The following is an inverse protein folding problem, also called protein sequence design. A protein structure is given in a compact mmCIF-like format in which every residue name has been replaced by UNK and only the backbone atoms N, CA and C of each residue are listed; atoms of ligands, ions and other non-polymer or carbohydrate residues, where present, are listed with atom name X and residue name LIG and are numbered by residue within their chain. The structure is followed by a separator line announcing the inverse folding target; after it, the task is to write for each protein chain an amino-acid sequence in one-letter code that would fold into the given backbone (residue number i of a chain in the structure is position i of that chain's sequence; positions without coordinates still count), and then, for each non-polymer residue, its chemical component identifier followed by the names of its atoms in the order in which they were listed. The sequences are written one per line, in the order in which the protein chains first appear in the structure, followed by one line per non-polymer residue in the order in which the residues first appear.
data_IF_758281676564
#
_entry.id   IF_758281676564
#
_cell.length_a   1.000
_cell.length_b   1.000
_cell.length_c   1.000
_cell.angle_alpha   90.00
_cell.angle_beta   90.00
_cell.angle_gamma   90.00
#
_symmetry.space_group_name_H-M   'P 1'
#
loop_
_entity.id
_entity.type
_entity.pdbx_description
1 polymer ?
#
# COMPACT_ATOMS: atom_id res chain seq x y z
N UNK A 1 -21.43 -5.58 0.05
CA UNK A 1 -20.71 -6.72 -1.40
C UNK A 1 -21.39 -7.71 -1.02
N UNK A 2 -20.89 -8.76 0.32
CA UNK A 2 -21.40 -10.53 0.41
C UNK A 2 -22.80 -10.32 0.15
N UNK A 3 -23.82 -9.82 1.18
CA UNK A 3 -25.22 -9.73 0.87
C UNK A 3 -25.53 -9.70 -0.19
N UNK A 4 -24.97 -8.60 -0.82
CA UNK A 4 -25.77 -8.49 -2.52
C UNK A 4 -25.75 -9.62 -3.32
N UNK A 5 -24.44 -10.25 -3.23
CA UNK A 5 -23.89 -11.54 -3.88
C UNK A 5 -24.89 -12.65 -3.39
N UNK A 6 -24.98 -12.52 -1.83
CA UNK A 6 -25.53 -13.89 -1.00
C UNK A 6 -27.06 -14.13 -1.83
N UNK A 7 -28.13 -12.61 -1.81
CA UNK A 7 -29.25 -12.63 -2.40
C UNK A 7 -29.33 -13.43 -3.76
N UNK A 8 -28.17 -13.17 -5.06
CA UNK A 8 -28.48 -13.82 -5.97
C UNK A 8 -27.78 -15.16 -6.25
N UNK A 9 -27.19 -15.93 -5.41
CA UNK A 9 -26.33 -16.99 -5.33
C UNK A 9 -27.36 -17.87 -5.60
N UNK A 10 -28.40 -18.29 -4.68
CA UNK A 10 -28.98 -19.19 -4.84
C UNK A 10 -30.05 -19.51 -6.19
N UNK A 11 -30.18 -18.24 -7.14
CA UNK A 11 -30.70 -18.62 -8.52
C UNK A 11 -29.67 -18.95 -9.72
N UNK A 12 -28.64 -18.74 -9.14
CA UNK A 12 -27.97 -19.23 -10.34
C UNK A 12 -27.09 -20.97 -10.12
N UNK A 13 -27.10 -21.48 -11.58
CA UNK A 13 -26.78 -23.17 -10.91
C UNK A 13 -25.31 -22.84 -11.66
N UNK A 14 -24.76 -23.86 -11.41
CA UNK A 14 -23.18 -23.89 -11.91
C UNK A 14 -23.14 -24.29 -13.55
N UNK A 15 -23.85 -24.67 -14.34
CA UNK A 15 -23.48 -24.29 -15.81
C UNK A 15 -23.88 -23.20 -15.82
N UNK A 16 -24.52 -22.35 -15.68
CA UNK A 16 -25.11 -21.13 -16.22
C UNK A 16 -24.14 -19.77 -16.72
N UNK A 17 -23.60 -19.27 -17.59
CA UNK A 17 -22.43 -18.86 -18.04
C UNK A 17 -22.44 -17.94 -17.20
N UNK A 18 -20.89 -17.63 -16.80
CA UNK A 18 -20.50 -16.47 -15.56
C UNK A 18 -21.18 -17.00 -14.26
N UNK A 19 -20.94 -17.89 -13.57
CA UNK A 19 -21.36 -18.50 -12.48
C UNK A 19 -19.43 -18.83 -11.80
N UNK A 20 -18.94 -18.86 -12.17
CA UNK A 20 -17.60 -18.71 -11.59
C UNK A 20 -17.29 -17.22 -11.43
N UNK A 21 -17.23 -16.01 -11.97
CA UNK A 21 -17.26 -14.44 -11.90
C UNK A 21 -18.47 -14.52 -10.35
N UNK A 22 -19.48 -15.07 -10.61
CA UNK A 22 -20.44 -14.71 -9.15
C UNK A 22 -19.79 -15.14 -8.12
N UNK A 23 -19.11 -16.44 -8.44
CA UNK A 23 -18.12 -17.06 -7.23
C UNK A 23 -16.63 -16.12 -6.89
N UNK A 24 -16.26 -15.49 -8.16
CA UNK A 24 -14.96 -14.75 -7.92
C UNK A 24 -15.13 -13.31 -6.80
N UNK A 25 -16.56 -12.98 -7.26
CA UNK A 25 -16.97 -11.73 -6.27
C UNK A 25 -17.25 -12.37 -5.01
N UNK A 26 -17.84 -13.38 -4.28
CA UNK A 26 -18.26 -13.84 -3.45
C UNK A 26 -16.58 -14.30 -2.73
N UNK A 27 -15.56 -14.47 -3.38
CA UNK A 27 -14.46 -14.86 -2.99
C UNK A 27 -13.96 -13.40 -2.20
N UNK A 28 -14.02 -12.47 -2.60
CA UNK A 28 -13.40 -11.26 -2.39
C UNK A 28 -14.30 -10.76 -1.51
N UNK A 29 -15.93 -10.82 -1.54
CA UNK A 29 -16.40 -10.26 -0.75
C UNK A 29 -16.19 -11.41 0.64
N UNK A 30 -15.98 -12.38 0.80
CA UNK A 30 -16.25 -12.82 2.73
C UNK A 30 -14.18 -12.38 2.62
N UNK A 31 -13.40 -11.99 2.00
CA UNK A 31 -12.37 -11.90 2.01
C UNK A 31 -11.94 -9.95 3.02
N UNK A 32 -12.85 -9.42 2.31
CA UNK A 32 -13.34 -7.97 2.97
C UNK A 32 -13.65 -8.02 4.31
N UNK A 33 -14.52 -9.40 4.75
CA UNK A 33 -14.86 -9.61 6.36
C UNK A 33 -13.96 -10.40 6.91
N UNK A 34 -12.99 -10.51 6.27
CA UNK A 34 -11.62 -11.72 7.06
C UNK A 34 -11.63 -13.03 6.90
N UNK A 35 -12.94 -13.70 6.25
CA UNK A 35 -12.69 -15.01 6.30
C UNK A 35 -11.83 -15.44 4.85
N UNK A 36 -10.14 -15.47 4.97
CA UNK A 36 -9.63 -15.74 4.15
C UNK A 36 -9.35 -17.05 3.58
N UNK A 37 -9.38 -17.77 4.51
CA UNK A 37 -9.53 -19.40 4.01
C UNK A 37 -10.91 -19.67 3.34
N UNK A 38 -11.78 -19.20 3.10
CA UNK A 38 -13.40 -19.57 2.78
C UNK A 38 -12.87 -18.74 1.15
N UNK A 39 -12.36 -17.29 1.24
CA UNK A 39 -12.07 -16.60 0.01
C UNK A 39 -11.24 -17.48 -1.03
N UNK A 40 -9.67 -18.03 -0.37
CA UNK A 40 -8.83 -18.72 -0.90
C UNK A 40 -9.28 -19.97 -1.69
N UNK A 41 -10.08 -20.58 -0.71
CA UNK A 41 -11.05 -21.74 -1.53
C UNK A 41 -12.16 -21.35 -2.61
N UNK A 42 -13.11 -20.52 -2.60
CA UNK A 42 -13.86 -20.14 -3.34
C UNK A 42 -12.83 -19.54 -4.42
N UNK A 43 -12.42 -18.99 -4.25
CA UNK A 43 -11.36 -18.29 -5.42
C UNK A 43 -10.57 -19.87 -6.48
N UNK A 44 -10.03 -20.20 -5.76
CA UNK A 44 -9.37 -21.83 -6.86
C UNK A 44 -10.48 -22.71 -7.35
N UNK A 45 -11.85 -22.98 -6.63
CA UNK A 45 -13.22 -23.46 -7.27
C UNK A 45 -13.28 -22.39 -8.07
N UNK A 46 -13.15 -20.80 -8.16
CA UNK A 46 -13.43 -20.21 -9.55
C UNK A 46 -12.52 -20.55 -10.71
N UNK A 47 -11.43 -20.09 -10.27
CA UNK A 47 -10.31 -20.75 -11.28
C UNK A 47 -10.25 -21.72 -11.74
N UNK A 48 -10.41 -22.89 -11.06
CA UNK A 48 -11.19 -24.21 -11.73
C UNK A 48 -12.16 -24.54 -12.65
N UNK A 49 -12.86 -23.52 -12.35
CA UNK A 49 -14.00 -23.28 -13.68
C UNK A 49 -13.87 -22.37 -14.76
N UNK A 50 -13.08 -21.02 -14.43
CA UNK A 50 -12.28 -20.74 -15.52
C UNK A 50 -11.22 -19.94 -15.33
N UNK A 51 -10.14 -20.41 -16.17
CA UNK A 51 -8.93 -20.35 -15.84
C UNK A 51 -8.52 -18.95 -16.15
N UNK A 52 -9.39 -17.90 -17.14
CA UNK A 52 -8.74 -16.27 -17.68
C UNK A 52 -9.58 -15.53 -16.55
N UNK A 53 -10.10 -16.66 -14.96
CA UNK A 53 -10.88 -15.43 -14.39
C UNK A 53 -10.16 -14.43 -12.83
N UNK A 54 -9.95 -13.83 -14.33
CA UNK A 54 -8.88 -12.58 -13.29
C UNK A 54 -9.60 -11.80 -11.80
N UNK A 55 -10.46 -12.07 -12.09
CA UNK A 55 -11.16 -10.87 -10.94
C UNK A 55 -10.98 -12.38 -9.41
N UNK A 56 -11.23 -13.95 -10.01
CA UNK A 56 -10.79 -14.73 -9.05
C UNK A 56 -9.47 -15.08 -8.37
N UNK A 57 -8.46 -14.33 -9.65
CA UNK A 57 -6.85 -14.50 -9.27
C UNK A 57 -6.57 -13.78 -8.47
N UNK A 58 -7.10 -12.32 -9.12
CA UNK A 58 -7.05 -11.15 -7.53
C UNK A 58 -7.92 -11.26 -6.33
N UNK A 59 -8.99 -11.73 -5.79
CA UNK A 59 -9.02 -12.27 -4.78
C UNK A 59 -8.47 -13.49 -4.18
N UNK A 60 -7.67 -14.51 -4.90
CA UNK A 60 -6.38 -15.27 -4.13
C UNK A 60 -5.63 -14.08 -4.03
N UNK A 61 -5.35 -13.61 -4.22
CA UNK A 61 -3.75 -12.79 -4.62
C UNK A 61 -4.17 -11.90 -2.76
N UNK A 62 -5.40 -11.10 -2.74
CA UNK A 62 -5.76 -10.33 -1.72
C UNK A 62 -6.01 -11.20 -0.30
N UNK A 63 -6.69 -12.87 -0.47
CA UNK A 63 -6.16 -13.79 0.44
C UNK A 63 -5.39 -14.47 0.90
N UNK A 64 -4.33 -14.73 0.10
CA UNK A 64 -2.58 -14.82 0.16
C UNK A 64 -1.96 -14.01 1.00
N UNK A 65 -2.35 -12.79 0.98
CA UNK A 65 -1.55 -11.47 1.25
C UNK A 65 -2.06 -11.41 2.75
N UNK A 66 -3.69 -11.33 3.10
CA UNK A 66 -4.10 -10.88 4.56
C UNK A 66 -3.66 -12.17 4.96
N UNK A 67 -3.15 -13.42 4.69
CA UNK A 67 -3.03 -14.93 5.64
C UNK A 67 -1.48 -14.79 5.84
N UNK A 68 -0.82 -13.89 5.46
CA UNK A 68 0.94 -13.86 5.56
C UNK A 68 1.30 -15.02 4.58
N UNK A 69 1.19 -15.55 3.30
CA UNK A 69 1.25 -16.31 2.67
C UNK A 69 1.96 -16.29 1.25
N UNK A 70 3.04 -15.15 1.99
CA UNK A 70 3.81 -14.63 0.39
C UNK A 70 4.60 -15.59 -0.35
N UNK A 71 5.18 -16.68 0.21
CA UNK A 71 5.34 -17.12 -0.51
C UNK A 71 5.03 -18.02 -2.10
N UNK A 72 3.84 -18.28 -1.61
CA UNK A 72 2.59 -18.84 -2.06
C UNK A 72 1.89 -17.65 -3.03
N UNK A 73 1.72 -16.86 -2.52
CA UNK A 73 1.73 -15.84 -3.35
C UNK A 73 2.65 -15.21 -4.52
N UNK A 74 3.80 -15.32 -4.29
CA UNK A 74 4.78 -14.76 -5.05
C UNK A 74 5.25 -16.07 -6.29
N UNK A 75 4.71 -17.38 -5.85
CA UNK A 75 5.01 -18.57 -6.81
C UNK A 75 3.25 -18.54 -7.75
N UNK A 76 2.63 -18.00 -7.06
CA UNK A 76 0.83 -18.25 -7.92
C UNK A 76 1.13 -17.20 -9.07
N UNK A 77 1.92 -15.88 -8.38
CA UNK A 77 1.91 -14.47 -9.58
C UNK A 77 2.85 -15.10 -10.88
N UNK A 78 4.00 -15.74 -10.38
CA UNK A 78 4.81 -16.10 -11.53
C UNK A 78 4.29 -17.18 -12.39
N UNK A 79 3.86 -18.22 -11.31
CA UNK A 79 3.29 -19.42 -12.02
C UNK A 79 2.04 -18.93 -13.63
N UNK A 80 1.29 -17.81 -13.45
CA UNK A 80 0.42 -17.24 -14.04
C UNK A 80 0.55 -16.07 -14.73
N UNK A 81 1.88 -15.55 -14.77
CA UNK A 81 2.57 -14.47 -15.44
C UNK A 81 1.99 -14.23 -16.90
N UNK A 82 2.49 -15.42 -17.70
CA UNK A 82 1.54 -15.32 -19.21
C UNK A 82 0.24 -15.04 -19.38
N UNK A 83 -0.69 -15.43 -18.34
CA UNK A 83 -2.24 -15.32 -18.73
C UNK A 83 -2.72 -13.85 -18.07
N UNK A 84 -1.88 -13.45 -16.72
CA UNK A 84 -2.54 -12.62 -15.50
C UNK A 84 -1.71 -10.13 -16.82
N UNK A 85 -0.60 -10.83 -17.40
CA UNK A 85 -0.12 -9.97 -18.20
C UNK A 85 -0.79 -9.45 -19.18
N UNK A 86 -1.80 -9.98 -19.57
CA UNK A 86 -3.17 -9.86 -20.78
C UNK A 86 -4.21 -8.98 -20.23
N UNK A 87 -4.30 -9.45 -19.08
CA UNK A 87 -5.89 -8.66 -18.21
C UNK A 87 -6.03 -6.96 -18.59
N UNK A 88 -6.41 -6.66 -19.60
CA UNK A 88 -6.22 -5.36 -19.93
C UNK A 88 -6.88 -4.00 -18.72
N UNK A 89 -7.84 -4.35 -17.71
CA UNK A 89 -7.69 -3.85 -16.36
C UNK A 89 -6.81 -4.26 -15.19
N UNK A 90 -6.71 -5.41 -14.82
CA UNK A 90 -6.24 -5.92 -13.69
C UNK A 90 -4.33 -5.73 -13.80
N UNK A 91 -3.85 -5.66 -14.79
CA UNK A 91 -2.40 -6.29 -14.93
C UNK A 91 -1.93 -5.29 -13.90
N UNK A 92 -1.96 -4.19 -14.12
CA UNK A 92 -1.35 -2.97 -13.46
C UNK A 92 -0.99 -3.85 -11.81
N UNK A 93 -2.75 -3.48 -11.46
CA UNK A 93 -3.12 -3.97 -9.61
C UNK A 93 -2.58 -5.09 -9.41
N UNK A 94 -2.32 -6.00 -10.57
CA UNK A 94 -1.63 -7.58 -9.58
C UNK A 94 -0.64 -7.62 -9.66
N UNK A 95 0.17 -6.57 -10.91
CA UNK A 95 1.80 -6.35 -10.52
C UNK A 95 1.99 -5.77 -9.54
N UNK A 96 1.27 -5.01 -8.52
CA UNK A 96 1.59 -4.53 -7.59
C UNK A 96 1.31 -5.71 -6.59
N UNK A 97 0.17 -6.17 -6.56
CA UNK A 97 0.28 -7.25 -5.43
C UNK A 97 1.53 -8.19 -5.25
N UNK A 98 2.40 -8.39 -7.10
CA UNK A 98 3.50 -9.37 -7.22
C UNK A 98 4.53 -8.09 -5.83
N UNK A 99 5.02 -6.92 -6.13
CA UNK A 99 5.37 -5.92 -5.46
C UNK A 99 5.37 -6.22 -3.86
N UNK A 100 3.96 -6.37 -3.49
CA UNK A 100 3.33 -6.96 -1.65
C UNK A 100 4.61 -8.05 -1.96
N UNK A 101 4.41 -9.06 -2.51
CA UNK A 101 4.94 -9.98 -2.14
C UNK A 101 5.97 -10.50 -2.24
N UNK A 102 7.37 -9.71 -3.02
CA UNK A 102 8.29 -9.43 -3.24
C UNK A 102 8.86 -8.51 -2.21
N UNK A 103 8.40 -7.61 -1.36
CA UNK A 103 8.60 -6.60 -0.07
C UNK A 103 8.23 -7.64 0.89
N UNK A 104 7.61 -8.46 0.87
CA UNK A 104 7.34 -9.15 2.03
C UNK A 104 8.30 -10.85 1.82
N UNK A 105 8.83 -11.03 1.10
CA UNK A 105 9.83 -12.03 0.86
C UNK A 105 11.28 -11.54 0.88
N UNK A 106 11.54 -10.03 0.81
CA UNK A 106 13.03 -9.31 1.09
C UNK A 106 13.23 -8.83 -0.43
N UNK A 107 12.64 -9.49 -1.44
CA UNK A 107 13.14 -9.05 -3.14
C UNK A 107 13.11 -7.39 -3.44
N UNK A 108 13.58 -6.53 -2.56
CA UNK A 108 13.62 -5.30 -3.16
C UNK A 108 14.20 -5.15 -4.47
N UNK A 109 14.96 -5.38 -4.73
CA UNK A 109 16.01 -5.40 -5.80
C UNK A 109 14.93 -5.54 -7.22
N UNK A 110 13.76 -6.49 -6.81
CA UNK A 110 13.07 -6.88 -7.91
C UNK A 110 11.59 -5.80 -8.10
N UNK A 111 11.96 -5.41 -6.86
CA UNK A 111 10.23 -4.61 -6.70
C UNK A 111 10.86 -2.65 -7.63
N UNK A 112 11.81 -2.57 -7.46
CA UNK A 112 12.86 -1.41 -8.24
C UNK A 112 12.59 -1.74 -9.30
N UNK A 113 12.54 -3.34 -9.56
CA UNK A 113 12.88 -3.19 -11.72
C UNK A 113 11.58 -2.77 -12.20
N UNK A 114 10.87 -3.69 -11.51
CA UNK A 114 9.14 -3.64 -11.58
C UNK A 114 8.61 -1.98 -12.03
N UNK A 115 8.96 -1.09 -10.72
CA UNK A 115 8.42 -0.11 -10.81
C UNK A 115 8.97 1.02 -12.08
N UNK A 116 10.12 0.75 -12.29
CA UNK A 116 10.91 1.26 -13.70
C UNK A 116 10.62 0.93 -15.01
N UNK A 117 10.37 -0.57 -15.24
CA UNK A 117 9.96 -1.35 -16.28
C UNK A 117 8.72 -1.47 -16.59
N UNK A 118 7.97 -1.49 -15.68
CA UNK A 118 6.38 -2.12 -15.98
C UNK A 118 5.56 -1.55 -15.04
N UNK A 119 5.58 0.03 -14.72
CA UNK A 119 4.56 0.66 -13.95
C UNK A 119 4.32 1.90 -14.24
N UNK A 120 5.82 2.50 -13.83
CA UNK A 120 6.32 3.90 -13.90
C UNK A 120 6.72 4.44 -15.21
N UNK A 121 5.63 3.96 -16.64
CA UNK A 121 6.39 3.99 -17.81
C UNK A 121 6.54 5.47 -18.25
N UNK A 122 7.14 6.37 -18.83
CA UNK A 122 7.50 7.54 -19.03
C UNK A 122 5.95 8.07 -19.94
N UNK A 123 5.88 9.35 -19.48
CA UNK A 123 4.71 10.14 -20.18
C UNK A 123 3.46 9.07 -19.80
N UNK A 124 3.55 8.48 -19.43
CA UNK A 124 1.38 7.39 -19.03
C UNK A 124 1.49 8.75 -17.61
N UNK A 125 0.30 8.67 -17.49
CA UNK A 125 -0.16 9.41 -16.14
C UNK A 125 -1.20 7.76 -15.73
N UNK A 126 -0.60 7.68 -14.67
CA UNK A 126 -1.72 6.57 -13.90
C UNK A 126 -3.12 6.89 -13.20
N UNK A 127 -3.82 6.56 -13.21
CA UNK A 127 -5.25 6.40 -12.43
C UNK A 127 -5.41 6.77 -11.15
N UNK A 128 -6.13 7.41 -10.34
CA UNK A 128 -5.87 7.48 -9.25
C UNK A 128 -5.84 6.44 -8.11
N UNK A 129 -6.43 5.11 -8.13
CA UNK A 129 -6.28 3.95 -8.17
C UNK A 129 -4.96 3.32 -8.33
N UNK A 130 -4.19 3.72 -9.63
CA UNK A 130 -3.11 3.07 -9.26
C UNK A 130 -2.05 3.78 -9.17
N UNK A 131 -2.06 5.25 -8.59
CA UNK A 131 -1.25 6.19 -8.00
C UNK A 131 -1.39 5.61 -6.61
N UNK A 132 -2.80 5.32 -5.92
CA UNK A 132 -3.05 4.59 -4.37
C UNK A 132 -1.75 3.28 -4.63
N UNK A 133 -2.00 2.18 -5.51
CA UNK A 133 -1.25 1.28 -5.27
C UNK A 133 0.34 1.66 -5.54
N UNK A 134 0.82 2.32 -6.10
CA UNK A 134 1.91 3.07 -6.25
C UNK A 134 2.68 3.63 -4.85
N UNK A 135 1.92 4.43 -4.58
CA UNK A 135 2.01 4.89 -3.03
C UNK A 135 2.11 4.04 -1.85
N UNK A 136 1.53 2.98 -2.13
CA UNK A 136 1.60 1.71 -0.95
C UNK A 136 2.74 0.82 -1.54
N UNK A 137 3.08 0.81 -2.12
CA UNK A 137 4.36 -0.13 -2.30
C UNK A 137 5.49 1.02 -2.52
N UNK A 138 5.75 2.24 -2.30
CA UNK A 138 6.82 3.24 -1.78
C UNK A 138 6.74 2.98 -0.29
N UNK A 139 5.51 3.55 0.29
CA UNK A 139 5.26 3.45 1.67
C UNK A 139 6.15 2.08 2.48
N UNK A 140 6.12 0.78 2.03
CA UNK A 140 6.38 -0.11 2.49
C UNK A 140 7.74 -0.66 2.10
N UNK A 141 8.38 0.04 0.74
CA UNK A 141 9.85 -0.33 0.76
C UNK A 141 10.43 0.89 1.78
N UNK A 142 10.04 2.22 1.75
CA UNK A 142 10.74 3.35 2.43
C UNK A 142 10.62 2.48 4.17
N UNK A 143 9.29 1.85 4.71
CA UNK A 143 9.28 1.28 5.98
C UNK A 143 10.40 -0.66 6.01
N UNK A 144 10.58 -0.69 5.62
CA UNK A 144 11.80 -1.57 4.64
C UNK A 144 13.26 -1.15 5.41
N UNK A 145 13.65 0.27 4.95
CA UNK A 145 14.48 0.50 4.64
C UNK A 145 15.32 0.92 3.17
N UNK A 146 14.35 0.62 2.59
CA UNK A 146 14.39 0.79 1.07
C UNK A 146 14.36 1.92 0.63
N UNK A 147 15.53 3.08 0.10
CA UNK A 147 15.07 4.25 -0.34
C UNK A 147 15.05 4.40 -1.20
N UNK A 148 14.01 5.11 -2.25
CA UNK A 148 13.54 5.19 -3.75
C UNK A 148 12.79 6.49 -3.85
N UNK A 149 13.95 7.59 -3.84
CA UNK A 149 13.66 8.98 -4.25
C UNK A 149 13.15 9.39 -5.24
N UNK A 150 13.59 8.51 -6.57
CA UNK A 150 12.54 8.43 -8.19
C UNK A 150 11.12 8.58 -8.31
N UNK A 151 11.01 7.47 -7.40
CA UNK A 151 9.80 7.04 -6.93
C UNK A 151 8.46 8.15 -5.90
N UNK A 152 9.17 8.80 -5.43
CA UNK A 152 8.37 9.65 -4.78
C UNK A 152 8.24 11.11 -5.29
N UNK A 153 9.77 11.44 -6.31
CA UNK A 153 9.57 12.39 -7.18
C UNK A 153 8.43 12.26 -8.39
N UNK A 154 8.42 11.18 -8.55
CA UNK A 154 7.41 10.27 -9.68
C UNK A 154 5.70 10.74 -9.16
N UNK A 155 5.77 9.98 -7.70
CA UNK A 155 4.24 9.80 -7.29
C UNK A 155 3.86 11.57 -7.14
N UNK A 156 5.13 12.52 -6.73
CA UNK A 156 4.65 14.10 -6.58
C UNK A 156 3.75 14.55 -7.84
N UNK A 157 4.99 14.52 -9.10
CA UNK A 157 4.50 14.67 -10.06
C UNK A 157 3.07 14.33 -10.76
N UNK A 158 2.38 12.58 -11.00
CA UNK A 158 1.41 12.60 -10.84
C UNK A 158 0.61 12.96 -10.43
N UNK A 159 0.53 13.06 -8.64
CA UNK A 159 -0.32 13.31 -8.17
C UNK A 159 -0.63 14.69 -8.17
N UNK A 160 0.36 15.48 -8.26
CA UNK A 160 -0.49 17.10 -9.06
C UNK A 160 -1.23 17.08 -10.54
N UNK A 161 -0.82 15.88 -11.35
CA UNK A 161 -1.73 15.82 -12.11
C UNK A 161 -3.08 15.70 -11.91
N UNK A 162 -3.26 14.51 -11.45
CA UNK A 162 -4.39 14.15 -10.31
C UNK A 162 -5.62 14.72 -9.86
N UNK A 163 -4.54 15.25 -9.03
CA UNK A 163 -5.46 16.42 -7.94
C UNK A 163 -5.71 18.13 -8.94
N UNK A 164 -4.88 18.04 -9.54
CA UNK A 164 -5.51 19.46 -10.75
C UNK A 164 -6.95 18.92 -11.20
N UNK A 165 -7.02 17.80 -11.85
CA UNK A 165 -8.20 17.24 -12.52
C UNK A 165 -9.37 16.64 -11.09
N UNK A 166 -9.18 16.95 -10.20
CA UNK A 166 -10.24 15.97 -9.08
C UNK A 166 -11.17 17.02 -8.97
N UNK A 167 -11.70 18.60 -9.92
CA UNK A 167 -12.94 18.87 -9.68
C UNK A 167 -14.00 18.28 -10.86
N UNK A 168 -13.29 17.73 -11.47
CA UNK A 168 -14.31 16.47 -12.46
C UNK A 168 -14.04 15.16 -12.39
N UNK A 169 -13.49 14.87 -11.75
CA UNK A 169 -13.56 13.60 -10.68
C UNK A 169 -13.30 13.42 -9.77
N UNK A 170 -13.98 13.17 -8.40
CA UNK A 170 -13.62 13.39 -7.47
C UNK A 170 -12.76 12.01 -6.45
N UNK A 171 -11.63 12.49 -5.66
CA UNK A 171 -11.09 11.45 -5.25
C UNK A 171 -12.08 10.95 -4.53
N UNK A 172 -11.17 9.13 -4.13
CA UNK A 172 -11.44 8.30 -3.09
C UNK A 172 -11.42 9.11 -1.77
N UNK A 173 -11.52 9.05 -0.51
CA UNK A 173 -10.75 9.36 0.53
C UNK A 173 -9.79 8.47 1.19
N UNK A 174 -9.48 7.58 0.56
CA UNK A 174 -8.08 6.46 0.21
C UNK A 174 -7.13 7.55 -0.84
N UNK A 175 -7.62 7.49 -1.82
CA UNK A 175 -6.67 8.33 -2.55
C UNK A 175 -5.97 9.50 -2.19
N UNK A 176 -7.37 10.69 -1.58
CA UNK A 176 -6.39 11.95 -1.17
C UNK A 176 -5.58 11.50 0.02
N UNK A 177 -5.81 10.05 0.55
CA UNK A 177 -4.81 10.17 1.87
C UNK A 177 -3.61 9.95 1.62
N UNK A 178 -3.76 9.20 0.34
CA UNK A 178 -2.22 8.72 -0.17
C UNK A 178 -1.77 10.39 -0.76
N UNK A 179 -2.33 11.24 -1.47
CA UNK A 179 -1.88 11.96 -2.34
C UNK A 179 -1.48 12.79 -1.44
N UNK A 180 -2.05 13.31 -0.24
CA UNK A 180 -0.94 13.69 1.07
C UNK A 180 -0.80 13.29 1.60
N UNK A 181 -0.13 12.23 1.81
CA UNK A 181 1.09 11.53 2.08
C UNK A 181 2.31 11.50 1.48
N UNK A 182 2.27 11.89 -0.07
CA UNK A 182 3.29 12.35 -0.35
C UNK A 182 3.63 13.65 -0.85
N UNK A 183 2.31 14.40 -0.94
CA UNK A 183 3.21 15.70 -0.57
C UNK A 183 3.40 16.03 0.49
N UNK A 184 2.53 15.36 1.71
CA UNK A 184 3.31 15.92 3.16
C UNK A 184 4.58 16.47 3.00
N UNK A 185 5.32 14.89 2.85
CA UNK A 185 6.44 14.56 2.61
C UNK A 185 7.85 15.50 1.73
N UNK A 186 7.58 16.18 0.75
CA UNK A 186 8.29 17.15 -0.15
C UNK A 186 7.54 18.31 0.12
N UNK A 187 6.36 19.00 0.29
CA UNK A 187 5.87 19.93 0.18
C UNK A 187 4.88 19.98 1.54
N UNK A 188 5.52 20.02 2.97
CA UNK A 188 4.65 20.07 4.25
C UNK A 188 3.72 21.38 4.29
N UNK A 189 3.85 22.36 3.37
CA UNK A 189 3.17 23.59 3.35
C UNK A 189 2.41 23.85 2.33
N UNK A 190 1.81 22.65 1.61
CA UNK A 190 0.92 22.74 0.55
C UNK A 190 -0.67 22.22 1.21
N UNK A 191 -1.32 22.99 0.59
CA UNK A 191 -2.96 22.34 0.70
C UNK A 191 -2.98 21.13 0.70
N UNK A 192 -3.95 20.91 1.96
CA UNK A 192 -4.50 19.62 1.98
C UNK A 192 -5.66 19.65 0.85
N UNK A 193 -5.57 17.86 0.35
CA UNK A 193 -7.02 17.57 -0.94
C UNK A 193 -8.02 17.92 -0.30
N UNK A 194 -8.80 18.53 -0.99
CA UNK A 194 -10.49 18.50 -0.11
C UNK A 194 -10.93 17.25 -0.56
N UNK A 195 -11.67 16.62 0.52
CA UNK A 195 -12.56 15.41 0.21
C UNK A 195 -14.39 16.16 0.89
N UNK A 196 -14.93 15.67 -0.13
CA UNK A 196 -16.14 16.08 -0.61
C UNK A 196 -17.18 15.56 0.36
N UNK A 197 -17.81 15.94 1.46
CA UNK A 197 -18.98 14.95 2.24
C UNK A 197 -19.57 14.19 1.42
N UNK A 198 -19.84 14.30 -0.22
CA UNK A 198 -20.31 13.37 -1.42
C UNK A 198 -19.46 11.80 -1.34
N UNK A 199 -18.84 11.76 -1.22
CA UNK A 199 -17.70 10.77 -1.01
C UNK A 199 -18.10 9.80 0.18
N UNK A 200 -18.58 9.84 1.00
CA UNK A 200 -19.50 9.48 1.75
C UNK A 200 -21.03 8.97 1.91
N UNK A 201 -21.68 9.78 0.78
CA UNK A 201 -23.10 10.19 0.36
C UNK A 201 -24.12 8.82 0.09
N UNK A 202 -24.25 7.91 1.28
CA UNK A 202 -25.14 6.90 0.55
C UNK A 202 -27.17 7.73 -0.12
N UNK A 203 -27.22 8.35 -0.81
CA UNK A 203 -28.24 8.58 -1.02
C UNK A 203 -29.71 7.77 -1.04
N UNK A 204 -29.77 6.81 -0.64
CA UNK A 204 -30.79 5.98 -0.62
C UNK A 204 -32.50 6.54 -0.93
N UNK A 205 -32.45 8.26 -0.87
CA UNK A 205 -33.30 8.61 -1.05
C UNK A 205 -33.99 9.35 -2.35
N UNK A 206 -32.66 9.65 -3.29
CA UNK A 206 -32.79 10.13 -4.17
C UNK A 206 -32.96 8.63 -4.99
N UNK A 207 -31.78 7.55 -4.84
CA UNK A 207 -32.25 6.08 -5.13
C UNK A 207 -34.06 5.63 -4.75
N UNK A 208 -34.27 5.81 -4.17
CA UNK A 208 -35.86 5.58 -3.92
C UNK A 208 -36.72 6.48 -4.69
N UNK A 209 -36.22 7.75 -4.87
CA UNK A 209 -37.01 8.80 -5.82
C UNK A 209 -36.93 8.56 -6.97
N UNK A 210 -35.82 7.88 -7.99
CA UNK A 210 -35.33 7.42 -8.67
C UNK A 210 -36.22 5.67 -9.47
N UNK A 211 -35.76 5.10 -8.48
CA UNK A 211 -36.67 3.81 -8.22
C UNK A 211 -38.13 3.89 -8.83
N UNK A 212 -38.93 5.13 -7.88
CA UNK A 212 -40.48 4.93 -7.96
C UNK A 212 -41.21 5.97 -8.67
N UNK A 213 -39.65 6.72 -9.37
CA UNK A 213 -40.38 7.32 -10.44
C UNK A 213 -40.22 7.39 -12.06
N UNK A 214 -39.51 5.94 -12.59
CA UNK A 214 -38.92 5.53 -13.51
C UNK A 214 -39.50 4.43 -14.32
N UNK A 215 -40.15 3.30 -13.54
CA UNK A 215 -40.30 2.39 -14.10
C UNK A 215 -39.48 0.94 -14.13
N UNK A 216 -38.43 0.87 -13.48
CA UNK A 216 -37.54 -0.17 -13.74
C UNK A 216 -35.58 0.38 -14.35
N UNK A 217 -35.39 0.02 -13.53
CA UNK A 217 -33.77 -1.02 -14.49
C UNK A 217 -32.89 -0.37 -12.90
N UNK A 218 -32.10 -1.38 -12.46
CA UNK A 218 -31.01 -1.13 -11.23
C UNK A 218 -29.36 -1.14 -12.13
N UNK A 219 -29.53 0.30 -13.11
CA UNK A 219 -28.77 0.79 -13.54
C UNK A 219 -27.36 1.42 -12.58
N UNK A 220 -27.85 1.69 -11.31
CA UNK A 220 -26.69 2.36 -10.24
C UNK A 220 -26.74 0.87 -9.25
N UNK A 221 -25.34 0.96 -8.91
CA UNK A 221 -24.91 0.71 -7.63
C UNK A 221 -25.31 1.05 -6.53
N UNK A 222 -26.50 0.21 -5.33
CA UNK A 222 -26.71 0.80 -4.51
C UNK A 222 -26.19 0.54 -3.36
N UNK A 223 -25.78 1.17 -2.04
CA UNK A 223 -24.50 0.91 -0.80
C UNK A 223 -26.11 0.94 0.18
N UNK A 224 -26.10 -0.20 0.63
CA UNK A 224 -26.87 -0.04 1.71
C UNK A 224 -26.31 -0.37 3.31
N UNK A 225 -25.34 0.74 3.32
CA UNK A 225 -24.12 1.11 4.72
C UNK A 225 -24.91 1.95 4.97
N UNK A 226 -24.92 1.84 6.76
CA UNK A 226 -25.23 2.84 7.39
C UNK A 226 -24.13 3.70 7.91
N UNK A 227 -24.09 5.24 7.60
CA UNK A 227 -23.07 6.39 8.06
C UNK A 227 -22.61 5.80 9.55
N UNK A 228 -21.15 6.33 9.94
CA UNK A 228 -21.41 6.50 11.48
C UNK A 228 -22.46 7.71 12.06
N UNK A 229 -21.90 7.64 13.09
CA UNK A 229 -23.31 8.87 13.56
C UNK A 229 -22.25 9.98 13.48
N UNK A 230 -23.06 11.34 13.34
CA UNK A 230 -22.04 12.58 13.36
C UNK A 230 -21.11 12.91 12.15
N UNK A 231 -21.42 12.27 10.87
CA UNK A 231 -20.37 12.66 10.06
C UNK A 231 -19.14 11.96 10.43
N UNK A 232 -19.15 10.70 11.11
CA UNK A 232 -17.88 9.57 11.75
C UNK A 232 -16.98 9.75 10.81
N UNK A 233 -16.81 9.11 9.65
CA UNK A 233 -16.17 9.45 8.45
C UNK A 233 -15.15 9.88 8.51
N UNK A 234 -15.71 11.18 8.01
CA UNK A 234 -15.30 12.72 8.11
C UNK A 234 -13.84 13.31 8.61
N UNK A 235 -14.63 12.86 10.35
CA UNK A 235 -13.87 13.22 11.44
C UNK A 235 -12.68 11.91 10.96
N UNK A 236 -12.68 10.62 10.84
CA UNK A 236 -11.49 9.89 10.69
C UNK A 236 -10.52 10.72 9.65
N UNK A 237 -10.94 10.40 8.56
CA UNK A 237 -10.35 11.37 7.35
C UNK A 237 -9.67 12.41 7.93
N UNK A 238 -10.33 14.01 8.16
CA UNK A 238 -9.65 14.28 8.56
C UNK A 238 -8.30 14.15 9.94
N UNK A 239 -8.87 13.61 10.69
CA UNK A 239 -7.72 12.97 11.54
C UNK A 239 -6.85 12.22 10.92
N UNK A 240 -6.74 11.39 10.11
CA UNK A 240 -5.57 10.77 9.35
C UNK A 240 -5.10 12.11 8.57
N UNK A 241 -5.27 12.91 7.76
CA UNK A 241 -4.80 14.24 7.09
C UNK A 241 -4.07 14.47 7.93
N UNK A 242 -4.41 15.31 9.50
CA UNK A 242 -3.70 15.86 10.27
C UNK A 242 -2.59 14.75 10.67
N UNK A 243 -2.81 13.35 11.19
CA UNK A 243 -1.82 12.73 11.38
C UNK A 243 -0.67 12.49 10.43
N UNK A 244 -1.26 12.17 9.63
CA UNK A 244 -0.03 12.53 7.99
C UNK A 244 0.91 13.69 8.11
N UNK A 245 0.31 14.83 8.07
CA UNK A 245 0.70 16.21 8.50
C UNK A 245 1.57 16.53 9.45
N UNK A 246 1.38 15.81 10.93
CA UNK A 246 2.37 15.82 11.97
C UNK A 246 3.68 15.06 11.26
N UNK A 247 3.37 13.57 11.47
CA UNK A 247 4.28 13.05 10.68
C UNK A 247 5.47 13.00 9.94
N UNK A 248 5.15 13.91 8.86
CA UNK A 248 5.53 14.87 7.73
C UNK A 248 6.58 15.80 8.63
N UNK A 249 5.90 16.63 9.42
CA UNK A 249 6.70 17.47 10.03
C UNK A 249 7.55 17.21 11.32
N UNK A 250 7.53 16.06 11.69
CA UNK A 250 8.54 15.24 12.46
C UNK A 250 8.08 15.36 13.98
N UNK A 251 6.50 15.61 13.91
CA UNK A 251 5.70 15.83 15.39
C UNK A 251 5.23 14.31 15.35
N UNK A 252 6.09 13.36 15.79
CA UNK A 252 5.38 11.57 15.62
C UNK A 252 4.68 11.56 16.90
N UNK A 253 5.01 11.66 18.00
CA UNK A 253 4.08 12.08 19.08
C UNK A 253 2.71 12.05 18.46
N UNK A 254 2.27 12.97 18.40
CA UNK A 254 0.70 13.51 17.45
C UNK A 254 0.84 12.62 16.63
N UNK A 255 1.28 12.32 15.73
CA UNK A 255 0.56 11.64 14.93
C UNK A 255 0.36 10.10 15.54
N UNK A 256 1.09 9.63 16.45
CA UNK A 256 0.40 7.88 17.04
C UNK A 256 -0.51 8.74 17.75
N UNK A 257 -1.13 9.88 18.77
CA UNK A 257 -1.88 10.29 19.18
C UNK A 257 -3.25 10.15 17.92
N UNK A 258 -3.49 11.00 16.85
CA UNK A 258 -4.11 10.62 15.72
C UNK A 258 -4.03 9.15 15.35
N UNK A 259 -3.30 9.04 15.24
CA UNK A 259 -3.36 7.47 14.07
C UNK A 259 -4.43 6.29 15.29
N UNK A 260 -3.80 5.98 16.67
CA UNK A 260 -4.43 5.20 17.66
C UNK A 260 -6.08 5.98 18.11
N UNK A 261 -6.60 7.08 17.84
CA UNK A 261 -7.71 7.63 18.08
C UNK A 261 -8.23 7.07 17.25
N UNK A 262 -8.33 6.43 15.69
CA UNK A 262 -8.93 6.70 14.98
C UNK A 262 -8.59 5.13 14.07
N UNK A 263 -7.77 4.17 14.69
CA UNK A 263 -7.22 2.89 14.43
C UNK A 263 -8.45 1.80 14.17
N UNK A 264 -9.66 1.46 15.22
CA UNK A 264 -10.58 0.69 15.28
C UNK A 264 -11.82 1.36 14.13
N UNK A 265 -11.44 2.51 13.18
CA UNK A 265 -12.42 2.68 12.09
C UNK A 265 -11.79 3.10 10.61
N UNK A 266 -10.53 2.58 10.74
CA UNK A 266 -9.84 2.71 8.68
C UNK A 266 -10.71 2.11 8.05
N UNK A 267 -11.76 1.30 7.99
CA UNK A 267 -12.58 0.69 7.57
C UNK A 267 -13.37 1.90 6.41
N UNK A 268 -13.67 2.61 7.33
CA UNK A 268 -14.45 4.09 6.49
C UNK A 268 -13.72 4.74 5.37
N UNK A 269 -12.27 4.76 5.17
CA UNK A 269 -11.93 5.41 4.41
C UNK A 269 -11.95 4.57 3.16
N UNK A 270 -12.57 3.69 2.78
CA UNK A 270 -12.40 2.67 1.75
C UNK A 270 -11.49 1.95 1.38
N UNK A 271 -10.91 0.84 0.39
CA UNK A 271 -9.82 0.03 0.03
C UNK A 271 -10.21 -1.23 0.90
N UNK A 272 -8.84 -2.25 0.93
CA UNK A 272 -9.62 -3.36 1.49
C UNK A 272 -8.33 -3.17 2.45
N UNK A 273 -8.51 -4.43 3.55
CA UNK A 273 -7.31 -4.46 4.38
C UNK A 273 -6.23 -4.09 4.39
N UNK A 274 -5.60 -5.14 3.06
CA UNK A 274 -4.43 -4.85 2.41
C UNK A 274 -3.70 -3.39 2.64
N UNK A 275 -4.60 -2.49 2.12
CA UNK A 275 -4.44 -0.77 1.88
C UNK A 275 -4.70 -0.14 2.95
N UNK A 276 -5.47 -1.11 3.79
CA UNK A 276 -5.19 -0.22 5.65
C UNK A 276 -3.98 -0.28 6.05
N UNK A 277 -3.04 -0.96 5.60
CA UNK A 277 -1.58 -1.63 6.23
C UNK A 277 -1.21 -0.41 6.24
N UNK A 278 -0.83 0.34 5.41
CA UNK A 278 -0.42 1.80 5.05
C UNK A 278 -0.33 2.52 6.46
N UNK A 279 -1.70 3.00 7.08
CA UNK A 279 -1.66 3.29 8.22
C UNK A 279 -1.15 2.71 9.48
N UNK A 280 -1.36 1.40 9.56
CA UNK A 280 -0.60 0.58 10.74
C UNK A 280 0.63 0.92 10.49
N UNK A 281 1.31 0.88 10.16
CA UNK A 281 2.69 1.06 9.53
C UNK A 281 3.17 1.99 9.80
N UNK A 282 2.41 3.32 8.87
CA UNK A 282 2.70 4.62 9.48
C UNK A 282 2.89 4.62 10.91
N UNK A 283 2.33 4.14 11.69
CA UNK A 283 1.77 4.08 13.01
C UNK A 283 2.87 3.71 14.05
N UNK A 284 3.65 2.51 13.34
CA UNK A 284 4.44 1.28 14.03
C UNK A 284 5.51 2.74 13.96
N UNK A 285 5.74 3.19 13.16
CA UNK A 285 7.39 4.04 12.48
C UNK A 285 7.23 5.03 13.19
N UNK A 286 6.07 6.28 13.49
CA UNK A 286 5.43 7.39 14.31
C UNK A 286 5.99 6.85 15.47
N UNK A 287 5.38 5.64 16.29
CA UNK A 287 5.68 5.17 17.42
C UNK A 287 7.41 5.10 17.82
N UNK A 288 8.17 4.25 17.18
CA UNK A 288 9.44 4.20 16.95
C UNK A 288 10.05 5.47 17.21
N UNK A 289 9.74 6.93 15.90
CA UNK A 289 10.53 7.68 16.19
C UNK A 289 9.96 8.87 16.63
N UNK A 290 9.08 8.21 17.83
CA UNK A 290 8.66 9.75 19.03
C UNK A 290 9.42 9.13 20.00
N UNK A 291 10.03 7.77 20.11
CA UNK A 291 10.94 6.46 21.29
C UNK A 291 9.70 5.85 22.14
N UNK A 292 8.59 5.86 21.90
CA UNK A 292 7.95 5.44 21.89
C UNK A 292 7.44 3.68 22.10
N UNK A 293 9.20 3.57 21.95
CA UNK A 293 9.44 2.07 21.67
C UNK A 293 8.35 0.71 22.25
N UNK A 294 7.86 0.49 23.30
CA UNK A 294 7.42 -0.70 23.70
C UNK A 294 5.69 -0.35 22.88
N UNK A 295 5.38 0.75 22.52
CA UNK A 295 3.91 0.53 21.66
C UNK A 295 4.09 0.24 20.41
N UNK A 296 5.25 0.70 20.02
CA UNK A 296 5.62 0.10 18.47
C UNK A 296 6.09 -1.55 18.39
N UNK A 297 6.64 -2.24 19.37
CA UNK A 297 6.64 -3.54 19.55
C UNK A 297 5.24 -3.87 19.25
N UNK A 298 4.69 -3.77 20.44
CA UNK A 298 3.41 -4.27 20.32
C UNK A 298 2.40 -4.13 19.30
N UNK A 299 2.37 -3.42 18.69
CA UNK A 299 1.41 -3.24 17.71
C UNK A 299 2.45 -3.34 16.13
N UNK A 300 3.61 -3.90 16.28
CA UNK A 300 4.03 -4.63 15.28
C UNK A 300 4.08 -6.23 15.79
N UNK A 301 4.30 -6.56 16.79
CA UNK A 301 3.69 -8.17 17.15
C UNK A 301 2.53 -8.52 16.69
N UNK A 302 1.55 -7.58 16.66
CA UNK A 302 0.10 -7.65 16.14
C UNK A 302 0.29 -7.97 14.88
N UNK A 303 1.38 -7.59 14.08
CA UNK A 303 1.43 -7.72 12.85
C UNK A 303 2.03 -8.87 12.01
N UNK A 304 3.10 -8.85 13.33
CA UNK A 304 3.98 -10.47 12.61
C UNK A 304 3.19 -11.50 13.38
N UNK A 305 2.41 -11.95 14.26
CA UNK A 305 1.11 -12.69 14.59
C UNK A 305 0.13 -13.28 13.20
N UNK A 306 -0.16 -12.44 12.46
CA UNK A 306 -0.79 -12.35 10.91
C UNK A 306 -0.17 -12.78 10.33
N UNK A 307 1.36 -12.05 9.89
CA UNK A 307 2.53 -12.59 9.07
C UNK A 307 3.80 -12.66 9.92
N UNK A 308 3.87 -13.75 9.83
CA UNK A 308 4.83 -14.17 10.48
C UNK A 308 6.18 -14.88 9.68
N UNK A 309 6.01 -14.80 8.37
CA UNK A 309 7.06 -15.03 7.43
C UNK A 309 7.09 -13.42 6.60
N UNK A 310 6.88 -11.91 6.93
CA UNK A 310 7.29 -11.01 6.85
C UNK A 310 8.64 -10.91 7.11
N UNK A 311 9.29 -10.68 5.82
CA UNK A 311 11.19 -9.94 5.95
C UNK A 311 10.74 -8.75 6.28
N UNK A 312 10.05 -7.86 5.68
CA UNK A 312 10.01 -6.34 6.34
C UNK A 312 9.33 -6.35 7.88
N UNK A 313 8.60 -7.07 8.31
CA UNK A 313 8.00 -7.11 9.85
C UNK A 313 9.22 -7.16 10.61
N UNK A 314 10.09 -8.81 10.61
CA UNK A 314 11.07 -8.73 11.35
C UNK A 314 12.20 -8.02 11.15
N UNK A 315 12.87 -7.66 10.25
CA UNK A 315 13.45 -6.15 9.72
C UNK A 315 12.87 -5.37 10.69
N UNK A 316 11.81 -4.66 10.57
CA UNK A 316 11.47 -3.70 11.73
C UNK A 316 11.33 -3.66 12.75
N UNK A 317 11.30 -5.07 13.51
CA UNK A 317 11.26 -5.69 15.24
C UNK A 317 12.70 -5.58 15.04
N UNK A 318 13.29 -6.44 14.46
CA UNK A 318 15.07 -6.10 15.01
C UNK A 318 15.29 -4.62 15.48
N UNK A 319 15.02 -3.45 14.21
CA UNK A 319 15.25 -2.21 14.30
C UNK A 319 14.76 -1.97 15.92
N UNK A 320 13.80 -2.08 16.35
CA UNK A 320 12.68 -1.72 17.73
C UNK A 320 13.31 -2.50 18.51
N UNK A 321 14.04 -3.74 18.46
CA UNK A 321 15.01 -4.39 19.55
C UNK A 321 16.36 -3.71 19.95
N UNK A 322 16.69 -2.92 18.72
CA UNK A 322 17.89 -3.02 18.89
C UNK A 322 18.23 -1.35 19.32
N UNK A 323 16.92 -0.16 19.13
CA UNK A 323 16.80 0.64 20.25
C UNK A 323 16.52 0.87 21.04
N UNK A 324 15.55 -0.48 21.53
CA UNK A 324 15.46 -0.90 22.81
C UNK A 324 16.68 -1.35 24.12
N UNK A 325 18.07 -1.41 23.17
CA UNK A 325 18.98 -2.03 23.67
C UNK A 325 18.83 -3.65 24.44
N UNK A 326 17.93 -4.32 23.65
CA UNK A 326 17.77 -5.95 23.95
C UNK A 326 18.60 -6.78 22.54
N UNK A 327 19.36 -7.01 22.87
CA UNK A 327 20.29 -8.13 21.93
C UNK A 327 19.95 -9.44 21.67
N UNK A 328 19.10 -10.25 22.72
CA UNK A 328 18.33 -11.23 22.30
C UNK A 328 17.17 -10.94 21.60
N UNK A 329 16.65 -10.21 21.87
CA UNK A 329 15.63 -9.77 20.80
C UNK A 329 15.97 -9.49 19.43
N UNK A 330 17.22 -8.73 19.40
CA UNK A 330 17.51 -8.53 17.85
C UNK A 330 18.39 -9.88 17.31
N UNK A 331 19.00 -10.56 18.05
CA UNK A 331 19.20 -11.96 17.44
C UNK A 331 18.27 -12.75 17.14
N UNK A 332 17.37 -13.04 17.89
CA UNK A 332 15.89 -13.44 17.48
C UNK A 332 15.06 -12.89 16.26
N UNK A 333 15.28 -11.40 16.12
CA UNK A 333 14.67 -10.95 14.60
C UNK A 333 15.60 -11.57 13.22
N UNK A 334 16.93 -11.67 13.66
CA UNK A 334 18.17 -11.95 12.75
C UNK A 334 17.65 -13.07 12.22
N UNK A 335 17.74 -13.71 12.92
CA UNK A 335 17.28 -15.39 12.75
C UNK A 335 16.10 -15.88 12.21
N UNK A 336 15.11 -14.90 12.39
CA UNK A 336 14.06 -15.07 11.53
C UNK A 336 13.83 -14.16 10.04
N UNK A 337 14.35 -13.02 10.44
CA UNK A 337 14.94 -12.23 8.67
C UNK A 337 16.07 -13.20 7.79
N UNK A 338 16.90 -13.53 8.65
CA UNK A 338 17.92 -14.83 7.51
C UNK A 338 17.51 -16.05 7.18
N UNK A 339 16.09 -16.81 7.93
CA UNK A 339 15.16 -17.64 7.04
C UNK A 339 14.54 -17.28 5.64
N UNK A 340 14.20 -15.80 6.00
CA UNK A 340 12.94 -15.06 4.88
C UNK A 340 14.02 -14.73 3.57
N UNK A 341 15.20 -14.43 3.66
CA UNK A 341 16.03 -14.18 2.50
C UNK A 341 17.24 -13.59 2.59
N UNK A 342 18.80 -14.40 2.35
CA UNK A 342 20.35 -13.74 2.17
C UNK A 342 20.13 -12.28 2.32
N UNK A 343 21.26 -11.84 2.69
CA UNK A 343 22.58 -10.98 2.13
C UNK A 343 22.31 -9.70 1.35
N UNK A 344 21.64 -9.20 1.30
CA UNK A 344 21.12 -7.18 0.70
C UNK A 344 22.01 -6.00 1.35
N UNK A 345 22.70 -6.55 2.42
CA UNK A 345 22.73 -5.34 3.70
C UNK A 345 24.15 -5.70 4.04
N UNK A 346 25.51 -5.94 3.08
CA UNK A 346 26.29 -5.11 3.48
C UNK A 346 26.78 -3.83 2.94
N UNK A 347 26.75 -2.90 4.00
CA UNK A 347 27.26 -1.81 3.52
C UNK A 347 26.08 -1.01 2.53
N UNK A 348 24.61 -0.71 3.43
CA UNK A 348 24.03 0.72 2.72
C UNK A 348 24.36 1.54 4.12
N UNK A 349 25.59 2.04 4.93
CA UNK A 349 25.09 2.92 5.89
C UNK A 349 24.15 4.38 5.83
N UNK A 350 23.19 4.13 5.96
CA UNK A 350 21.94 4.85 6.24
C UNK A 350 22.52 5.90 7.19
N UNK A 351 22.93 7.02 7.08
CA UNK A 351 23.15 8.64 7.73
C UNK A 351 21.84 8.65 8.07
N UNK A 352 21.59 8.51 9.64
CA UNK A 352 20.27 8.47 10.16
C UNK A 352 20.49 10.58 10.19
N UNK A 353 19.80 10.98 9.56
CA UNK A 353 19.46 12.58 9.86
C UNK A 353 19.12 12.76 11.51
N UNK A 354 19.79 12.69 12.06
CA UNK A 354 19.05 13.35 13.67
C UNK A 354 19.36 15.04 13.35
N UNK A 355 18.10 15.47 13.46
CA UNK A 355 17.85 16.43 13.73
C UNK A 355 17.74 16.63 15.32
N UNK A 356 19.10 17.11 15.77
CA UNK A 356 19.09 17.56 16.91
C UNK A 356 19.06 19.27 17.30
N UNK A 357 17.88 19.60 17.10
CA UNK A 357 17.28 21.28 17.57
C UNK A 357 17.78 21.28 18.81
N UNK A 358 18.73 21.77 18.80
CA UNK A 358 19.92 22.49 19.72
C UNK A 358 19.39 24.09 19.55
N UNK A 359 18.98 24.34 21.17
CA UNK A 359 18.98 26.06 20.96
C UNK A 359 19.88 27.20 20.44
N UNK A 360 19.98 28.57 19.89
CA UNK A 360 20.50 29.13 19.44
C UNK A 360 20.92 29.31 18.05
N UNK A 361 20.07 30.57 17.62
CA UNK A 361 19.96 31.12 16.05
C UNK A 361 21.61 31.17 15.61
N UNK A 362 21.18 30.26 14.24
CA UNK A 362 21.84 30.94 12.69
C UNK A 362 22.18 30.24 12.04
N UNK A 363 21.43 30.85 10.89
CA UNK A 363 21.25 30.78 9.32
C UNK A 363 21.74 28.95 8.82
N UNK A 364 20.85 28.27 8.31
CA UNK A 364 20.98 26.97 7.56
C UNK A 364 21.24 27.49 6.28
N UNK A 365 22.86 27.26 5.44
CA UNK A 365 22.87 27.47 4.46
C UNK A 365 22.72 25.88 3.33
N UNK A 366 22.01 25.40 3.11
CA UNK A 366 21.57 24.29 1.95
C UNK A 366 22.71 24.49 0.73
N UNK A 367 24.14 24.83 1.01
CA UNK A 367 24.93 24.90 -0.29
C UNK A 367 26.50 24.17 0.20
N UNK A 368 26.29 22.70 0.32
CA UNK A 368 27.74 21.86 0.99
C UNK A 368 27.17 20.70 0.71
N UNK A 369 26.57 19.93 -0.23
CA UNK A 369 26.61 18.55 -0.60
C UNK A 369 26.22 17.92 -1.81
N UNK A 370 26.69 18.77 -2.94
CA UNK A 370 26.70 18.59 -4.48
C UNK A 370 27.84 18.44 -5.20
N UNK A 371 29.07 18.36 -5.06
CA UNK A 371 30.07 18.32 -5.81
C UNK A 371 31.25 17.44 -5.69
N UNK A 372 30.80 16.26 -4.73
CA UNK A 372 31.40 15.19 -5.12
C UNK A 372 31.67 13.58 -5.68
N UNK A 373 30.16 14.07 -5.91
CA UNK A 373 29.95 12.28 -7.18
C UNK A 373 29.72 12.42 -8.01
N UNK A 374 30.61 13.42 -8.92
CA UNK A 374 30.63 13.74 -10.54
C UNK A 374 32.05 13.69 -10.67
N UNK A 375 32.94 12.76 -10.24
CA UNK A 375 34.31 12.92 -10.77
C UNK A 375 34.77 11.36 -10.25
N UNK A 376 34.04 10.53 -9.91
CA UNK A 376 34.15 8.98 -10.06
C UNK A 376 33.65 8.34 -11.15
N UNK A 377 32.95 8.48 -11.83
CA UNK A 377 32.00 7.96 -12.97
C UNK A 377 32.87 7.86 -14.48
N UNK A 378 33.23 8.95 -14.53
CA UNK A 378 34.01 9.46 -15.94
C UNK A 378 35.39 8.39 -16.33
N UNK A 379 35.74 7.97 -15.37
CA UNK A 379 37.37 7.07 -15.26
C UNK A 379 36.78 5.49 -15.52
N UNK A 380 35.96 5.36 -15.56
CA UNK A 380 35.68 3.25 -15.23
C UNK A 380 35.37 3.38 -16.66
N UNK A 381 34.57 4.30 -17.82
CA UNK A 381 34.56 3.36 -19.14
C UNK A 381 35.40 3.97 -19.91
N UNK A 382 36.86 4.50 -19.40
CA UNK A 382 37.40 4.42 -20.29
C UNK A 382 38.53 2.99 -20.53
N UNK A 383 38.52 2.04 -19.22
CA UNK A 383 39.63 1.39 -19.19
C UNK A 383 38.85 -0.11 -19.33
N UNK A 384 37.72 0.04 -19.90
CA UNK A 384 36.89 -1.46 -20.19
C UNK A 384 36.54 -1.12 -21.82
N UNK A 385 37.16 -0.34 -22.75
CA UNK A 385 37.08 -0.42 -24.44
C UNK A 385 38.29 -0.89 -24.94
N UNK A 386 39.46 -1.08 -24.14
CA UNK A 386 40.82 -1.19 -24.61
C UNK A 386 41.09 -2.89 -24.69
N UNK A 387 40.48 -3.80 -23.69
CA UNK A 387 40.90 -5.49 -23.65
C UNK A 387 40.04 -6.17 -24.29
N UNK A 388 39.13 -5.68 -26.00
CA UNK A 388 38.20 -6.21 -26.44
C UNK A 388 38.99 -5.97 -27.90
N UNK A 389 40.19 -5.61 -27.87
CA UNK A 389 40.56 -5.90 -29.28
C UNK A 389 42.28 -6.88 -29.42
N UNK A 390 42.19 -7.19 -28.43
CA UNK A 390 43.52 -8.49 -29.01
C UNK A 390 42.74 -9.69 -27.69
N UNK A 391 42.52 -11.08 -28.71
CA UNK A 391 43.03 -12.30 -28.32
C UNK A 391 41.31 -12.90 -29.36
#
# INVERSE_FOLDING_TARGET
MQDTISRVLPQWQTNHQGYSHLMSLQAFAVQERGDFAAAESLAHRSMSMNNEDGSAFHALLHALESQGKHQDGASMVQRHRDAWSEYAVLKAHLTVHWMYFLIETGRFDRVVALLKNDVLVPDEVLSANGLVDVTQVYWRLRFAGFDVPFVLEELDRQWTAVVKDAETVPLSPLAALHAHSVFSLLRPESDTPQISDQAFACDVQALHAAWVGQGLSIDRIVQFSHRLPGNGEGHVVATLLDAISAYAKGQFHVAVDKLLSVRGHLHVVGGTRVEAEFFELLLVDAARASSQLDLAKLLLIERLNIKPHSAQYWKTYGDIMEDLQDEAGVDGARRMSYVLGKNSSKNLVLTRCICRIGSSGNECSIKALNRRLWIGFRARIHLNRQKIRKN
#
